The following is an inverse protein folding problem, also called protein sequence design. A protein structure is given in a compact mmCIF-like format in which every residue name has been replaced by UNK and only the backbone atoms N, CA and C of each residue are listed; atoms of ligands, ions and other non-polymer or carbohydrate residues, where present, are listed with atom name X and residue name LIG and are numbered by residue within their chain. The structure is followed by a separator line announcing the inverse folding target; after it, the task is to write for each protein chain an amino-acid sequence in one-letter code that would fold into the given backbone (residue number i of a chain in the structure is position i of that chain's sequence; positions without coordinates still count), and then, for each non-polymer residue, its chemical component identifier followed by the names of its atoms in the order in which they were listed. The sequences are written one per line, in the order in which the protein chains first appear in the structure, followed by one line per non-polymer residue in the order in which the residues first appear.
data_IF_677255838917
#
_entry.id   IF_677255838917
#
_cell.length_a   1.000
_cell.length_b   1.000
_cell.length_c   1.000
_cell.angle_alpha   90.00
_cell.angle_beta   90.00
_cell.angle_gamma   90.00
#
_symmetry.space_group_name_H-M   'P 1'
#
loop_
_entity.id
_entity.type
_entity.pdbx_description
1 polymer ?
#
# COMPACT_ATOMS: atom_id res chain seq x y z
N UNK A 1 -18.90 26.42 -12.73
CA UNK A 1 -17.91 25.93 -13.66
C UNK A 1 -16.66 25.70 -13.19
N UNK A 2 -15.87 27.27 -12.77
CA UNK A 2 -14.61 27.10 -12.10
C UNK A 2 -13.97 26.35 -10.83
N UNK A 3 -15.12 26.12 -10.23
CA UNK A 3 -14.71 25.91 -8.56
C UNK A 3 -14.02 24.60 -8.59
N UNK A 4 -15.25 23.55 -9.61
CA UNK A 4 -15.10 22.05 -9.30
C UNK A 4 -13.52 21.80 -9.89
N UNK A 5 -12.57 22.42 -10.71
CA UNK A 5 -11.68 22.25 -11.00
C UNK A 5 -10.37 22.58 -10.32
N UNK A 6 -10.32 23.22 -9.62
CA UNK A 6 -9.62 23.56 -8.37
C UNK A 6 -9.37 22.19 -7.31
N UNK A 7 -10.72 21.90 -7.22
CA UNK A 7 -10.67 20.43 -6.17
C UNK A 7 -10.41 19.16 -6.96
N UNK A 8 -10.53 19.43 -8.37
CA UNK A 8 -9.87 18.42 -8.44
C UNK A 8 -8.45 18.24 -9.03
N UNK A 9 -7.88 19.02 -9.15
CA UNK A 9 -6.32 19.75 -9.27
C UNK A 9 -5.97 19.49 -7.99
N UNK A 10 -6.12 19.53 -6.64
CA UNK A 10 -5.91 19.01 -5.49
C UNK A 10 -6.44 17.97 -4.77
N UNK A 11 -7.19 17.26 -6.19
CA UNK A 11 -7.69 15.53 -5.24
C UNK A 11 -6.48 14.53 -5.85
N UNK A 12 -5.83 15.64 -7.35
CA UNK A 12 -5.03 14.36 -7.97
C UNK A 12 -3.42 14.40 -7.38
N UNK A 13 -3.38 16.21 -6.90
CA UNK A 13 -2.26 16.48 -5.98
C UNK A 13 -2.22 15.33 -4.49
N UNK A 14 -3.24 15.10 -3.79
CA UNK A 14 -3.59 14.34 -2.59
C UNK A 14 -2.82 12.82 -3.35
N UNK A 15 -3.80 12.30 -4.40
CA UNK A 15 -3.36 11.14 -5.06
C UNK A 15 -1.94 10.32 -4.83
N UNK A 16 -1.42 11.94 -6.11
CA UNK A 16 0.41 11.53 -5.74
C UNK A 16 0.74 11.56 -4.77
N UNK A 17 0.86 12.16 -3.36
CA UNK A 17 1.23 12.29 -2.22
C UNK A 17 1.16 10.78 -1.28
N UNK A 18 -0.30 10.59 -1.76
CA UNK A 18 -0.37 9.06 -0.94
C UNK A 18 0.24 7.72 -1.82
N UNK A 19 0.96 7.95 -2.98
CA UNK A 19 1.76 7.20 -3.76
C UNK A 19 2.99 7.47 -3.29
N UNK A 20 4.01 8.45 -2.80
CA UNK A 20 5.12 8.68 -2.29
C UNK A 20 5.56 8.04 -0.93
N UNK A 21 4.50 7.54 -0.11
CA UNK A 21 5.09 6.51 0.93
C UNK A 21 4.91 5.24 0.57
N UNK A 22 5.23 4.54 -1.05
CA UNK A 22 5.94 3.65 -1.12
C UNK A 22 6.60 3.87 -1.60
N UNK A 23 7.21 5.08 -2.56
CA UNK A 23 8.47 5.52 -2.76
C UNK A 23 9.66 5.96 -1.48
N UNK A 24 8.77 6.32 -0.89
CA UNK A 24 9.53 6.88 0.92
C UNK A 24 9.89 5.10 1.43
N UNK A 25 9.46 4.46 1.58
CA UNK A 25 9.35 3.24 1.77
C UNK A 25 10.71 2.31 1.23
N UNK A 26 10.84 2.45 -0.20
CA UNK A 26 12.28 2.15 -0.91
C UNK A 26 13.21 2.36 -0.86
N UNK A 27 12.62 3.94 -0.41
CA UNK A 27 14.52 4.43 -0.20
C UNK A 27 14.76 4.48 0.94
N UNK A 28 14.13 4.08 1.90
CA UNK A 28 14.39 4.13 3.12
C UNK A 28 15.15 2.64 2.93
N UNK A 29 14.34 1.62 2.72
CA UNK A 29 15.05 0.49 2.24
C UNK A 29 16.17 0.13 1.70
N UNK A 30 16.40 0.77 0.82
CA UNK A 30 17.76 1.67 0.06
C UNK A 30 18.53 2.09 0.44
N UNK A 31 18.49 2.60 1.46
CA UNK A 31 19.54 3.71 2.60
C UNK A 31 19.76 2.65 3.48
N UNK A 32 18.98 1.54 4.29
CA UNK A 32 19.37 0.54 5.04
C UNK A 32 20.11 -0.14 4.63
N UNK A 33 19.70 -0.97 3.25
CA UNK A 33 21.15 -1.68 2.39
C UNK A 33 22.37 -1.44 2.19
N UNK A 34 22.60 0.07 2.02
CA UNK A 34 23.91 0.67 1.88
C UNK A 34 24.83 1.06 3.16
N UNK A 35 23.57 1.62 4.29
CA UNK A 35 24.64 1.09 5.48
C UNK A 35 24.91 -0.06 6.14
N UNK A 36 24.25 -1.23 6.17
CA UNK A 36 24.64 -2.74 6.09
C UNK A 36 25.81 -2.87 5.20
N UNK A 37 25.97 -2.67 4.16
CA UNK A 37 27.00 -2.90 3.78
C UNK A 37 28.32 -2.14 3.72
N UNK A 38 28.19 -0.70 4.50
CA UNK A 38 29.35 0.24 4.37
C UNK A 38 29.86 -0.62 5.95
N UNK A 39 29.09 -0.93 7.31
CA UNK A 39 29.34 -1.80 8.28
C UNK A 39 29.57 -2.84 8.15
N UNK A 40 29.52 -3.63 6.88
CA UNK A 40 29.96 -5.06 6.58
C UNK A 40 31.70 -4.91 6.20
N UNK A 41 31.79 -4.00 5.10
CA UNK A 41 32.93 -3.27 4.82
C UNK A 41 34.08 -3.15 5.76
N UNK A 42 33.65 -2.48 6.73
CA UNK A 42 34.31 -2.00 7.91
C UNK A 42 34.58 -3.10 9.17
N UNK A 43 34.04 -4.48 9.10
CA UNK A 43 34.28 -5.11 10.15
C UNK A 43 35.45 -6.44 9.81
N UNK A 44 35.62 -6.78 8.42
CA UNK A 44 36.38 -7.73 7.89
C UNK A 44 35.25 -8.58 7.25
N UNK A 45 35.84 -9.53 6.42
CA UNK A 45 35.24 -10.72 5.27
C UNK A 45 34.57 -11.57 6.23
N UNK A 46 34.49 -12.38 7.44
CA UNK A 46 33.92 -13.19 7.74
C UNK A 46 33.02 -12.79 8.95
N UNK A 47 32.98 -11.49 9.72
CA UNK A 47 31.38 -11.05 10.34
C UNK A 47 30.90 -9.78 9.28
N UNK A 48 31.74 -9.57 8.32
CA UNK A 48 30.94 -8.95 7.57
C UNK A 48 29.49 -9.19 6.40
N UNK A 49 30.55 -10.45 6.66
CA UNK A 49 29.36 -11.20 5.63
C UNK A 49 28.14 -11.75 6.01
N UNK A 50 28.19 -12.29 7.31
CA UNK A 50 27.26 -12.46 8.55
C UNK A 50 26.33 -11.36 8.72
N UNK A 51 26.49 -9.90 8.76
CA UNK A 51 26.17 -8.49 8.74
C UNK A 51 24.94 -8.45 7.77
N UNK A 52 25.92 -8.56 6.54
CA UNK A 52 25.27 -8.33 5.36
C UNK A 52 24.07 -9.41 4.92
N UNK A 53 24.44 -10.82 5.12
CA UNK A 53 22.87 -11.55 4.79
C UNK A 53 22.15 -11.60 5.75
N UNK A 54 22.51 -10.82 6.60
CA UNK A 54 21.01 -10.66 8.38
C UNK A 54 20.26 -9.39 7.70
N UNK A 55 21.30 -8.86 7.70
CA UNK A 55 20.80 -6.73 6.82
C UNK A 55 19.55 -6.94 5.88
N UNK A 56 20.00 -7.88 4.70
CA UNK A 56 19.39 -8.08 3.42
C UNK A 56 18.48 -8.97 3.79
N UNK A 57 18.15 -9.79 4.92
CA UNK A 57 17.04 -10.08 4.93
C UNK A 57 16.27 -9.34 5.50
N UNK A 58 16.64 -9.04 6.67
CA UNK A 58 15.20 -8.08 7.47
C UNK A 58 15.04 -6.83 6.66
N UNK A 59 16.06 -6.57 5.49
CA UNK A 59 15.41 -5.58 4.58
C UNK A 59 14.74 -5.95 3.63
N UNK A 60 14.85 -7.41 3.13
CA UNK A 60 13.47 -8.19 2.18
C UNK A 60 12.13 -8.26 2.92
N UNK A 61 12.36 -8.49 4.01
CA UNK A 61 10.81 -8.58 4.59
C UNK A 61 10.17 -7.45 5.42
N UNK A 62 10.96 -6.52 5.81
CA UNK A 62 10.57 -5.14 6.09
C UNK A 62 9.48 -4.60 4.76
N UNK A 63 10.79 -4.29 3.15
CA UNK A 63 9.43 -4.24 2.43
C UNK A 63 8.62 -4.78 1.87
N UNK A 64 9.08 -5.60 2.18
CA UNK A 64 7.35 -6.90 1.24
C UNK A 64 6.28 -6.50 2.48
N UNK A 65 6.66 -6.78 3.86
CA UNK A 65 5.62 -6.39 4.96
C UNK A 65 5.13 -5.04 4.61
N UNK A 66 6.07 -3.55 4.55
CA UNK A 66 5.35 -2.42 4.18
C UNK A 66 4.87 -1.93 3.30
N UNK A 67 5.37 -2.51 1.75
CA UNK A 67 4.40 -2.35 0.84
C UNK A 67 3.75 -3.54 0.67
N UNK A 68 3.21 -4.45 1.37
CA UNK A 68 1.71 -4.67 1.37
C UNK A 68 1.06 -4.19 2.05
N UNK A 69 1.31 -3.56 3.29
CA UNK A 69 0.33 -2.76 4.03
C UNK A 69 0.13 -1.44 3.25
N UNK A 70 1.06 -0.87 2.92
CA UNK A 70 0.80 0.48 2.19
C UNK A 70 0.20 0.17 1.02
N UNK A 71 0.55 -0.81 0.04
CA UNK A 71 -0.57 -1.45 -1.18
C UNK A 71 -1.69 -1.33 -0.55
N UNK A 72 -2.42 -2.02 0.73
CA UNK A 72 -3.34 -1.92 0.99
C UNK A 72 -4.38 -0.71 1.16
N UNK A 73 -3.50 -0.13 1.78
CA UNK A 73 -4.33 1.09 2.27
C UNK A 73 -4.48 1.89 1.48
N UNK A 74 -3.35 2.02 0.16
CA UNK A 74 -4.06 2.78 -1.30
C UNK A 74 -5.62 2.08 -2.11
N UNK A 75 -5.29 0.60 -1.71
CA UNK A 75 -6.16 0.46 -2.73
C UNK A 75 -7.97 0.56 -1.34
N UNK A 76 -7.71 0.37 -0.50
CA UNK A 76 -8.92 0.78 0.61
C UNK A 76 -9.21 2.11 0.49
N UNK A 77 -8.45 3.09 0.81
CA UNK A 77 -8.64 4.29 0.77
C UNK A 77 -9.03 5.14 -0.46
N UNK A 78 -8.18 4.75 -1.49
CA UNK A 78 -8.04 5.71 -3.05
C UNK A 78 -9.08 4.91 -4.02
N UNK A 79 -8.64 3.67 -4.56
CA UNK A 79 -9.33 3.13 -5.46
C UNK A 79 -11.29 2.63 -5.00
N UNK A 80 -11.53 2.34 -3.44
CA UNK A 80 -12.41 2.53 -2.87
C UNK A 80 -13.74 3.60 -3.32
N UNK A 81 -13.00 4.84 -3.24
CA UNK A 81 -13.79 5.99 -3.43
C UNK A 81 -14.38 6.12 -4.78
N UNK A 82 -13.43 5.29 -5.56
CA UNK A 82 -13.82 5.66 -7.17
C UNK A 82 -14.34 4.49 -7.79
N UNK A 83 -14.26 3.12 -7.22
CA UNK A 83 -15.32 2.01 -7.60
C UNK A 83 -16.46 1.48 -6.77
N UNK A 84 -16.83 2.32 -5.37
CA UNK A 84 -17.81 2.34 -4.64
C UNK A 84 -18.18 3.27 -4.57
N UNK A 85 -19.71 4.12 -5.46
CA UNK A 85 -20.69 4.68 -5.13
C UNK A 85 -21.61 4.18 -4.44
N UNK A 86 -21.83 4.08 -3.58
CA UNK A 86 -22.91 3.86 -2.19
C UNK A 86 -24.23 3.28 -2.32
N UNK A 87 -24.24 3.27 -3.92
CA UNK A 87 -26.04 2.82 -4.70
C UNK A 87 -26.29 1.87 -5.03
N UNK A 88 -25.72 0.76 -4.54
CA UNK A 88 -25.94 -0.44 -4.77
C UNK A 88 -27.18 -1.08 -3.78
N UNK A 89 -28.26 -1.30 -4.51
CA UNK A 89 -29.30 -1.81 -3.86
C UNK A 89 -29.09 -3.27 -3.53
N UNK A 90 -29.59 -3.77 -2.28
CA UNK A 90 -29.46 -5.52 -1.72
C UNK A 90 -30.46 -6.18 -2.56
N UNK A 91 -30.01 -6.87 -3.42
CA UNK A 91 -30.76 -7.77 -4.30
C UNK A 91 -31.69 -8.84 -3.39
N UNK A 92 -32.98 -8.44 -3.21
CA UNK A 92 -33.88 -8.66 -2.41
C UNK A 92 -34.53 -9.99 -3.21
N UNK A 93 -34.13 -11.34 -3.30
CA UNK A 93 -34.97 -12.24 -4.56
C UNK A 93 -36.58 -12.28 -4.32
N UNK A 94 -37.53 -11.82 -4.76
CA UNK A 94 -39.00 -12.39 -5.15
C UNK A 94 -39.16 -13.78 -4.31
N UNK A 95 -39.30 -13.84 -3.13
CA UNK A 95 -40.09 -14.89 -2.18
C UNK A 95 -41.26 -15.57 -2.64
N UNK A 96 -41.65 -16.56 -3.55
CA UNK A 96 -43.15 -17.11 -3.69
C UNK A 96 -43.78 -16.51 -2.68
N UNK A 97 -44.52 -16.14 -2.51
CA UNK A 97 -45.72 -16.15 -1.58
C UNK A 97 -46.74 -17.54 -1.87
N UNK A 98 -46.54 -18.55 -0.97
CA UNK A 98 -47.42 -19.70 -1.04
C UNK A 98 -48.78 -19.06 -0.66
N UNK A 99 -49.10 -19.05 -1.38
CA UNK A 99 -50.89 -18.69 -1.13
C UNK A 99 -51.21 -20.34 -0.71
N UNK A 100 -51.17 -20.82 0.40
CA UNK A 100 -51.89 -21.33 0.46
C UNK A 100 -53.31 -21.67 1.15
N UNK A 101 -53.99 -21.60 -0.20
CA UNK A 101 -55.72 -21.29 -0.16
C UNK A 101 -56.37 -22.55 0.08
N UNK A 102 -56.29 -23.07 1.39
CA UNK A 102 -57.48 -24.35 2.00
C UNK A 102 -57.27 -24.49 3.32
#
# INVERSE_FOLDING_TARGET
KGMGEIVQLIQVFADVLSYLRLYALALASTIMARTFNEMGLGIGLVFGAAVILVGHTINILLGTMGGVIHGLRLNFIEWYHYCFEGEGKLFNPLRKLKTTQE
#
